data_IF_153005824361
#
_entry.id   IF_153005824361
#
_cell.length_a   1.000
_cell.length_b   1.000
_cell.length_c   1.000
_cell.angle_alpha   90.00
_cell.angle_beta   90.00
_cell.angle_gamma   90.00
#
_symmetry.space_group_name_H-M   'P 1'
#
loop_
_entity.id
_entity.type
_entity.pdbx_description
1 polymer ?
#
# COMPACT_ATOMS: atom_id res chain seq x y z
N UNK A 1 4.26 26.60 29.34
CA UNK A 1 3.18 28.00 29.16
C UNK A 1 3.67 28.93 28.34
N UNK A 2 3.15 29.21 26.90
CA UNK A 2 2.95 30.41 25.79
C UNK A 2 1.57 30.30 25.18
N UNK A 3 0.54 30.34 25.81
CA UNK A 3 -0.69 30.34 25.05
C UNK A 3 -0.67 30.94 23.20
N UNK A 4 -0.88 30.14 22.38
CA UNK A 4 -1.01 30.64 21.11
C UNK A 4 -2.73 31.32 21.09
N UNK A 5 -3.12 31.92 20.62
CA UNK A 5 -4.77 32.51 20.57
C UNK A 5 -5.09 32.31 18.96
N UNK A 6 -6.07 31.23 18.95
CA UNK A 6 -7.05 31.39 17.79
C UNK A 6 -7.62 32.77 17.42
N UNK A 7 -7.63 33.03 15.86
CA UNK A 7 -8.37 34.15 15.37
C UNK A 7 -9.28 33.20 14.45
N UNK A 8 -10.52 33.90 14.89
CA UNK A 8 -11.66 33.07 13.98
C UNK A 8 -11.92 34.21 13.22
N UNK A 9 -11.97 33.92 11.57
CA UNK A 9 -12.04 35.09 10.96
C UNK A 9 -13.96 34.96 10.50
N UNK A 10 -15.00 35.42 11.15
CA UNK A 10 -15.97 35.73 10.56
C UNK A 10 -16.40 36.67 9.22
N UNK A 11 -17.03 35.71 8.39
CA UNK A 11 -17.43 36.52 6.71
C UNK A 11 -18.97 36.28 6.85
N UNK A 12 -19.26 37.81 7.08
CA UNK A 12 -20.79 37.99 6.64
C UNK A 12 -21.03 37.91 5.61
N UNK A 13 -22.12 37.46 4.98
CA UNK A 13 -22.35 37.76 3.50
C UNK A 13 -23.62 38.79 3.51
N UNK A 14 -23.63 39.01 2.55
CA UNK A 14 -24.51 40.57 2.18
C UNK A 14 -25.25 40.02 0.47
N UNK A 15 -26.91 39.55 0.73
CA UNK A 15 -27.59 39.51 0.10
C UNK A 15 -27.94 40.65 -0.96
N UNK A 16 -27.93 40.47 -2.15
CA UNK A 16 -28.55 41.50 -3.01
C UNK A 16 -29.67 40.99 -4.12
N UNK A 17 -31.02 41.51 -3.56
CA UNK A 17 -31.78 41.27 -4.52
C UNK A 17 -31.97 42.33 -5.71
N UNK A 18 -32.14 41.96 -6.47
CA UNK A 18 -32.27 42.92 -7.75
C UNK A 18 -33.57 42.45 -8.77
N UNK A 19 -34.88 42.74 -8.60
CA UNK A 19 -35.88 42.82 -9.37
C UNK A 19 -36.01 43.81 -10.26
N UNK A 20 -35.74 43.77 -11.96
CA UNK A 20 -36.41 44.31 -12.65
C UNK A 20 -37.32 43.49 -13.82
N UNK A 21 -38.77 44.44 -13.95
CA UNK A 21 -39.71 44.07 -14.63
C UNK A 21 -39.43 45.05 -15.86
N UNK A 22 -39.63 44.37 -16.56
CA UNK A 22 -40.20 45.19 -18.45
C UNK A 22 -41.10 43.90 -19.34
N UNK A 23 -41.96 44.00 -19.77
CA UNK A 23 -42.76 44.92 -20.24
C UNK A 23 -42.46 44.32 -22.13
N UNK A 24 -44.34 43.68 -22.06
CA UNK A 24 -44.30 43.26 -23.16
C UNK A 24 -45.00 44.06 -24.06
N UNK A 25 -44.67 43.64 -25.65
CA UNK A 25 -45.44 43.97 -26.56
C UNK A 25 -45.99 42.93 -27.64
N UNK A 26 -46.87 43.12 -27.82
CA UNK A 26 -47.68 42.10 -28.59
C UNK A 26 -47.81 42.59 -30.20
N UNK A 27 -46.99 41.97 -31.29
CA UNK A 27 -47.69 42.08 -32.55
C UNK A 27 -48.40 40.84 -33.36
N UNK A 28 -49.31 40.87 -33.44
CA UNK A 28 -50.20 39.94 -34.56
C UNK A 28 -49.62 39.82 -36.01
N UNK A 29 -49.71 38.74 -36.58
CA UNK A 29 -50.37 38.16 -37.89
C UNK A 29 -48.84 37.49 -38.71
N UNK A 30 -48.86 36.56 -39.10
CA UNK A 30 -49.75 35.78 -39.96
C UNK A 30 -49.51 34.66 -40.60
N UNK A 31 -50.23 33.77 -40.74
CA UNK A 31 -50.25 32.62 -40.82
C UNK A 31 -49.41 32.08 -42.56
N UNK A 32 -48.74 31.06 -42.20
CA UNK A 32 -48.40 30.60 -43.78
C UNK A 32 -48.21 28.89 -43.11
N UNK A 33 -48.34 27.91 -44.17
CA UNK A 33 -48.52 26.71 -44.28
C UNK A 33 -47.40 26.24 -44.53
N UNK A 34 -46.78 25.38 -44.14
CA UNK A 34 -45.78 24.03 -44.62
C UNK A 34 -45.05 23.98 -44.65
N UNK A 35 -44.90 22.73 -43.68
CA UNK A 35 -43.62 21.32 -43.96
C UNK A 35 -43.09 21.46 -42.55
N UNK A 36 -43.64 19.83 -41.99
CA UNK A 36 -43.18 19.37 -41.18
C UNK A 36 -41.69 18.55 -40.87
N UNK A 37 -40.23 19.32 -41.43
CA UNK A 37 -39.61 18.57 -41.25
C UNK A 37 -39.22 18.24 -39.53
N UNK A 38 -39.21 16.67 -39.44
CA UNK A 38 -39.09 16.00 -38.19
C UNK A 38 -37.58 16.33 -37.81
N UNK A 39 -37.02 17.04 -37.03
CA UNK A 39 -35.37 16.75 -36.44
C UNK A 39 -35.11 16.12 -35.81
N UNK A 40 -35.10 15.12 -36.74
CA UNK A 40 -34.21 13.81 -35.57
C UNK A 40 -32.85 14.45 -34.80
N UNK A 41 -33.63 14.74 -33.45
CA UNK A 41 -32.43 15.38 -32.58
C UNK A 41 -31.68 13.92 -31.96
N UNK A 42 -30.33 13.61 -33.07
CA UNK A 42 -29.58 12.91 -33.05
C UNK A 42 -28.48 12.83 -31.54
N UNK A 43 -29.28 11.84 -30.64
CA UNK A 43 -28.63 11.41 -29.34
C UNK A 43 -26.58 11.73 -29.45
N UNK A 44 -26.19 12.35 -29.19
CA UNK A 44 -24.54 12.48 -29.20
C UNK A 44 -24.91 10.93 -28.04
N UNK A 45 -23.53 10.13 -29.07
CA UNK A 45 -22.85 9.12 -28.41
C UNK A 45 -22.63 9.23 -26.96
N UNK A 46 -23.64 8.40 -26.00
CA UNK A 46 -22.78 8.38 -25.16
C UNK A 46 -21.88 7.46 -24.87
N UNK A 47 -20.72 8.43 -24.51
CA UNK A 47 -19.23 7.65 -24.55
C UNK A 47 -19.06 7.19 -23.28
N UNK A 48 -19.05 5.04 -23.48
CA UNK A 48 -19.02 4.28 -23.20
C UNK A 48 -18.30 4.39 -22.02
N UNK A 49 -17.96 4.60 -20.74
CA UNK A 49 -16.85 4.97 -19.65
C UNK A 49 -16.47 3.45 -20.20
N UNK A 50 -14.97 3.46 -20.00
CA UNK A 50 -13.97 2.34 -19.86
C UNK A 50 -14.25 1.38 -18.68
N UNK A 51 -14.65 0.02 -19.03
CA UNK A 51 -14.94 -0.65 -17.81
C UNK A 51 -13.75 -1.51 -16.31
N UNK A 52 -12.59 -0.82 -17.39
CA UNK A 52 -11.86 -0.62 -15.69
C UNK A 52 -11.77 0.69 -15.35
N UNK A 53 -11.91 1.32 -15.69
CA UNK A 53 -11.88 2.64 -14.63
C UNK A 53 -13.69 2.78 -14.28
N UNK A 54 -14.73 1.95 -14.46
CA UNK A 54 -15.35 2.10 -13.67
C UNK A 54 -15.24 0.90 -12.64
N UNK A 55 -14.50 -0.23 -12.83
CA UNK A 55 -14.17 -1.39 -11.88
C UNK A 55 -12.91 -0.50 -10.44
N UNK A 56 -11.96 0.61 -11.37
CA UNK A 56 -11.22 1.31 -10.45
C UNK A 56 -11.76 2.21 -9.59
N UNK A 57 -12.92 2.29 -9.99
CA UNK A 57 -14.53 3.60 -8.95
C UNK A 57 -14.85 2.94 -8.09
N UNK A 58 -14.84 1.41 -8.29
CA UNK A 58 -15.59 0.35 -7.09
C UNK A 58 -14.49 -0.18 -6.30
N UNK A 59 -13.73 -0.32 -6.20
CA UNK A 59 -12.10 -0.57 -5.76
C UNK A 59 -11.93 0.79 -5.12
N UNK A 60 -11.79 2.09 -5.71
CA UNK A 60 -11.85 2.96 -4.72
C UNK A 60 -12.93 3.07 -3.73
N UNK A 61 -14.03 3.02 -4.42
CA UNK A 61 -14.98 3.36 -3.47
C UNK A 61 -15.05 2.48 -1.76
N UNK A 62 -14.56 1.13 -2.34
CA UNK A 62 -14.45 -0.02 -1.04
C UNK A 62 -13.43 0.14 -0.31
N UNK A 63 -12.12 1.22 -0.27
CA UNK A 63 -11.19 1.11 0.59
C UNK A 63 -11.60 1.93 1.76
N UNK A 64 -10.60 1.84 2.55
CA UNK A 64 -11.24 2.39 3.96
C UNK A 64 -11.15 4.51 4.09
N UNK A 65 -11.73 5.14 4.71
CA UNK A 65 -12.14 5.90 4.65
C UNK A 65 -10.72 7.10 4.79
N UNK A 66 -9.82 7.01 5.64
CA UNK A 66 -8.47 6.74 5.56
C UNK A 66 -7.58 6.41 4.74
N UNK A 67 -7.62 5.27 3.95
CA UNK A 67 -6.72 5.09 2.50
C UNK A 67 -7.30 6.13 1.44
N UNK A 68 -8.85 6.46 1.49
CA UNK A 68 -9.13 7.55 0.71
C UNK A 68 -8.78 8.99 1.04
N UNK A 69 -8.87 9.19 2.53
CA UNK A 69 -8.02 10.48 2.51
C UNK A 69 -6.49 10.60 2.32
N UNK A 70 -6.01 9.66 1.94
CA UNK A 70 -4.68 10.26 1.89
C UNK A 70 -3.84 9.36 0.59
N UNK A 71 -5.08 8.88 -0.19
CA UNK A 71 -4.48 8.73 -1.62
C UNK A 71 -3.96 10.43 -2.44
N UNK A 72 -2.87 9.81 -3.60
CA UNK A 72 -2.62 10.92 -4.06
C UNK A 72 -3.76 11.86 -4.93
N UNK A 73 -3.84 13.30 -5.30
CA UNK A 73 -4.42 13.45 -6.13
C UNK A 73 -4.10 13.38 -7.22
N UNK A 74 -4.58 12.76 -8.59
CA UNK A 74 -4.42 12.23 -10.27
C UNK A 74 -5.30 11.38 -10.84
N UNK A 75 -5.48 11.47 -11.83
CA UNK A 75 -6.56 11.11 -12.81
C UNK A 75 -6.63 9.29 -12.72
N UNK A 76 -7.68 9.01 -12.42
CA UNK A 76 -8.05 7.19 -12.46
C UNK A 76 -7.25 6.47 -13.91
N UNK A 77 -7.57 7.24 -15.38
CA UNK A 77 -6.25 7.06 -15.78
C UNK A 77 -5.14 6.56 -16.06
N UNK A 78 -4.32 7.61 -14.99
CA UNK A 78 -2.69 7.51 -14.68
C UNK A 78 -2.68 6.33 -13.29
N UNK A 79 -3.30 6.19 -12.25
CA UNK A 79 -3.77 5.37 -11.40
C UNK A 79 -3.72 3.50 -11.88
N UNK A 80 -4.74 3.70 -13.51
CA UNK A 80 -4.47 2.77 -13.70
C UNK A 80 -4.01 2.38 -14.81
N UNK A 81 -3.10 3.21 -15.23
CA UNK A 81 -1.88 2.97 -15.83
C UNK A 81 -0.83 2.05 -15.48
N UNK A 82 -0.62 3.26 -14.14
CA UNK A 82 0.22 2.58 -13.03
C UNK A 82 0.08 1.20 -12.63
N UNK A 83 -1.46 1.04 -11.82
CA UNK A 83 -1.88 -0.69 -11.50
C UNK A 83 -1.36 -0.99 -12.12
N UNK A 84 -1.21 -1.14 -13.59
CA UNK A 84 -1.18 -2.64 -14.84
C UNK A 84 0.47 -2.47 -14.66
N UNK A 85 1.32 -1.72 -14.90
CA UNK A 85 2.59 -1.97 -14.38
C UNK A 85 3.11 -2.91 -13.30
N UNK A 86 2.03 -2.78 -12.20
CA UNK A 86 2.42 -3.35 -10.96
C UNK A 86 1.80 -4.86 -11.05
N UNK A 87 0.48 -5.41 -11.56
CA UNK A 87 0.44 -6.68 -12.64
C UNK A 87 1.36 -6.76 -13.31
N UNK A 88 1.84 -6.55 -13.96
CA UNK A 88 2.72 -7.11 -15.17
C UNK A 88 4.06 -7.26 -14.17
N UNK A 89 4.48 -7.04 -13.61
CA UNK A 89 5.44 -7.02 -12.40
C UNK A 89 5.29 -8.21 -11.92
N UNK A 90 3.85 -8.22 -11.16
CA UNK A 90 3.75 -9.57 -10.92
C UNK A 90 3.19 -10.85 -11.74
N UNK A 91 3.09 -10.73 -12.55
CA UNK A 91 2.77 -11.57 -13.61
C UNK A 91 4.34 -12.33 -13.83
N UNK A 92 5.87 -11.55 -13.48
CA UNK A 92 6.97 -12.19 -13.25
C UNK A 92 7.25 -13.27 -12.37
N UNK A 93 6.57 -13.13 -11.22
CA UNK A 93 6.76 -13.76 -10.58
C UNK A 93 6.67 -15.17 -10.45
N UNK A 94 7.13 -16.17 -9.84
CA UNK A 94 7.18 -17.77 -9.56
C UNK A 94 5.10 -17.68 -9.14
N UNK A 95 4.69 -18.93 -10.31
CA UNK A 95 3.31 -18.99 -10.20
C UNK A 95 2.83 -20.15 -9.43
N UNK A 96 4.28 -20.73 -8.87
CA UNK A 96 3.90 -22.09 -8.18
C UNK A 96 3.92 -21.65 -6.40
N UNK A 97 3.65 -20.18 -6.02
CA UNK A 97 3.89 -19.65 -4.74
C UNK A 97 2.72 -18.70 -4.68
N UNK A 98 2.30 -18.47 -3.68
CA UNK A 98 1.78 -17.19 -3.85
C UNK A 98 2.51 -15.97 -3.88
N UNK A 99 1.86 -15.00 -4.57
CA UNK A 99 1.80 -13.78 -4.96
C UNK A 99 2.74 -12.93 -3.80
N UNK A 100 3.46 -12.21 -4.42
CA UNK A 100 4.54 -11.12 -3.52
C UNK A 100 3.50 -10.05 -2.93
N UNK A 101 2.35 -9.99 -3.76
CA UNK A 101 0.93 -9.15 -3.12
C UNK A 101 0.14 -9.62 -2.02
N UNK A 102 -0.22 -10.68 -1.69
CA UNK A 102 -0.74 -11.57 -0.72
C UNK A 102 -1.27 -10.73 0.46
N UNK A 103 -2.02 -10.17 0.65
CA UNK A 103 -2.48 -9.66 1.28
C UNK A 103 -2.82 -10.63 3.15
N UNK A 104 -1.82 -10.34 3.76
CA UNK A 104 -1.73 -10.89 4.91
C UNK A 104 -1.45 -10.10 5.92
N UNK A 105 -2.30 -10.05 6.80
CA UNK A 105 -2.58 -9.41 8.06
C UNK A 105 -3.40 -10.47 9.21
N UNK A 106 -4.08 -9.37 10.32
CA UNK A 106 -4.99 -9.66 11.41
C UNK A 106 -6.09 -10.68 10.78
N UNK A 107 -6.98 -10.29 9.74
CA UNK A 107 -7.88 -10.53 9.07
C UNK A 107 -7.43 -11.87 8.03
N UNK A 108 -6.78 -11.64 7.54
CA UNK A 108 -6.30 -12.74 6.25
C UNK A 108 -4.77 -13.24 6.36
N UNK A 109 -5.18 -14.47 6.67
CA UNK A 109 -3.97 -15.64 6.90
C UNK A 109 -3.53 -16.93 5.88
N UNK A 110 -2.52 -17.56 6.11
CA UNK A 110 -2.41 -18.37 5.26
C UNK A 110 -2.16 -20.25 6.16
N UNK A 111 -2.12 -21.01 5.36
CA UNK A 111 -2.48 -22.14 5.85
C UNK A 111 -1.27 -22.51 6.47
N UNK A 112 -1.23 -23.38 7.68
CA UNK A 112 -0.72 -24.20 8.38
C UNK A 112 0.35 -24.54 7.96
N UNK A 113 0.21 -25.47 6.87
CA UNK A 113 1.02 -26.37 6.13
C UNK A 113 1.68 -25.14 4.77
N UNK A 114 1.22 -23.95 5.04
CA UNK A 114 1.89 -23.25 3.67
C UNK A 114 3.41 -22.91 4.12
N UNK A 115 4.52 -23.41 3.01
CA UNK A 115 5.75 -23.13 2.74
C UNK A 115 5.84 -22.80 1.34
N UNK A 116 6.67 -21.60 1.74
CA UNK A 116 7.28 -21.09 0.07
C UNK A 116 7.81 -22.05 -0.31
N UNK A 117 7.81 -21.66 -2.01
CA UNK A 117 8.02 -22.89 -2.38
C UNK A 117 9.74 -22.99 -3.00
N UNK A 118 10.22 -21.61 -3.19
CA UNK A 118 11.73 -21.29 -3.46
C UNK A 118 12.23 -20.37 -2.67
N UNK A 119 12.82 -21.29 -0.95
CA UNK A 119 13.02 -21.03 0.07
C UNK A 119 14.78 -21.12 -0.38
N UNK A 120 15.63 -20.24 -0.24
CA UNK A 120 16.88 -20.13 -0.46
C UNK A 120 17.69 -19.56 0.89
N UNK A 121 18.94 -20.81 1.16
CA UNK A 121 19.24 -20.32 2.57
C UNK A 121 20.14 -18.94 2.52
N UNK A 122 19.90 -18.24 3.83
CA UNK A 122 20.79 -16.64 3.46
C UNK A 122 21.93 -16.74 4.40
N UNK A 123 23.18 -16.04 3.94
CA UNK A 123 24.59 -16.33 4.31
C UNK A 123 24.87 -15.18 4.48
N UNK A 124 25.91 -14.75 5.55
CA UNK A 124 26.42 -13.64 5.34
C UNK A 124 27.47 -13.53 4.01
N UNK A 125 28.08 -12.80 3.73
CA UNK A 125 28.69 -12.40 2.30
C UNK A 125 29.25 -11.20 2.83
N UNK A 126 30.23 -10.30 1.75
CA UNK A 126 30.99 -9.39 1.59
C UNK A 126 29.73 -8.03 1.89
N UNK A 127 28.42 -8.27 1.40
CA UNK A 127 27.53 -6.98 1.12
C UNK A 127 26.62 -7.18 2.36
N UNK A 128 26.35 -7.92 3.10
CA UNK A 128 25.43 -8.36 4.14
C UNK A 128 26.12 -8.92 5.38
N UNK A 129 25.74 -8.99 7.02
CA UNK A 129 25.63 -9.88 8.01
C UNK A 129 24.80 -10.36 8.06
N UNK A 130 24.20 -11.51 8.56
CA UNK A 130 23.46 -12.27 8.92
C UNK A 130 23.94 -13.08 10.67
N UNK A 131 23.06 -13.00 11.45
CA UNK A 131 22.52 -12.61 12.97
C UNK A 131 22.78 -14.31 13.47
N UNK A 132 21.47 -15.04 12.48
CA UNK A 132 21.03 -16.22 12.89
C UNK A 132 21.74 -17.47 12.01
N UNK A 133 21.68 -18.48 12.13
CA UNK A 133 21.80 -19.70 11.65
C UNK A 133 20.46 -20.15 11.28
N UNK A 134 20.45 -20.76 9.77
CA UNK A 134 19.54 -21.76 9.46
C UNK A 134 18.46 -20.51 8.97
N UNK A 135 18.76 -19.54 8.52
CA UNK A 135 17.88 -18.43 8.24
C UNK A 135 17.09 -18.61 6.60
N UNK A 136 15.97 -18.77 5.91
CA UNK A 136 15.74 -18.63 4.75
C UNK A 136 14.82 -17.25 4.15
N UNK A 137 14.50 -16.86 2.56
CA UNK A 137 14.59 -16.30 2.01
C UNK A 137 13.71 -17.11 0.98
N UNK A 138 12.73 -16.37 0.21
CA UNK A 138 12.27 -16.71 -1.41
C UNK A 138 13.16 -16.30 -2.26
N UNK A 139 13.74 -17.23 -3.39
CA UNK A 139 15.25 -16.63 -4.38
C UNK A 139 14.64 -15.11 -4.93
N UNK A 140 13.78 -15.19 -5.00
CA UNK A 140 13.46 -13.49 -5.56
C UNK A 140 13.52 -12.77 -4.94
N UNK A 141 13.46 -12.28 -3.05
CA UNK A 141 13.60 -11.61 -2.19
C UNK A 141 15.33 -11.55 -1.97
N UNK A 142 15.69 -12.63 -1.87
CA UNK A 142 16.98 -13.08 -1.47
C UNK A 142 18.38 -11.91 -2.76
N UNK A 143 17.67 -12.58 -3.78
CA UNK A 143 18.44 -11.82 -4.99
C UNK A 143 18.50 -10.25 -5.07
N UNK A 144 17.17 -9.88 -4.48
CA UNK A 144 16.56 -8.40 -4.15
C UNK A 144 17.63 -7.86 -3.11
N UNK A 145 17.44 -8.57 -1.71
CA UNK A 145 18.36 -7.99 -0.57
C UNK A 145 19.98 -7.86 -1.05
N UNK A 146 20.27 -8.86 -2.14
CA UNK A 146 21.82 -9.05 -2.35
C UNK A 146 22.02 -7.92 -3.02
N UNK A 147 21.19 -7.46 -4.15
CA UNK A 147 21.48 -6.18 -5.02
C UNK A 147 21.78 -4.58 -4.22
N UNK A 148 20.66 -4.99 -3.00
CA UNK A 148 20.10 -3.62 -2.40
C UNK A 148 21.43 -3.61 -1.30
N UNK A 149 21.44 -4.65 -0.40
CA UNK A 149 23.27 -4.86 0.57
C UNK A 149 24.51 -4.38 -0.34
N UNK A 150 24.33 -5.26 -1.73
CA UNK A 150 25.99 -4.59 -2.51
C UNK A 150 25.88 -2.87 -2.62
N UNK A 151 25.16 -2.14 -2.63
CA UNK A 151 24.39 -0.63 -2.98
C UNK A 151 24.36 -0.05 -1.89
N UNK A 152 24.45 -0.47 -0.65
CA UNK A 152 24.44 0.11 0.88
C UNK A 152 26.02 -0.25 1.43
N UNK A 153 26.48 -1.45 1.06
CA UNK A 153 28.12 -1.76 1.15
C UNK A 153 28.72 -0.47 0.48
N UNK A 154 28.48 -0.24 -1.08
CA UNK A 154 29.40 0.73 -1.83
C UNK A 154 28.99 2.06 -1.27
N UNK A 155 28.04 2.83 -0.57
CA UNK A 155 27.69 4.00 0.48
C UNK A 155 28.45 3.91 1.95
N UNK A 156 29.15 2.29 2.30
CA UNK A 156 29.43 2.45 3.42
C UNK A 156 28.91 1.87 4.42
N UNK A 157 27.66 1.59 4.61
CA UNK A 157 26.63 0.51 5.22
C UNK A 157 27.28 -0.77 5.18
N UNK A 158 27.11 -1.65 6.16
CA UNK A 158 26.50 -2.98 5.99
C UNK A 158 25.46 -3.45 6.87
N UNK A 159 24.33 -3.47 5.97
CA UNK A 159 22.63 -4.42 6.44
C UNK A 159 23.08 -5.82 7.37
N UNK A 160 22.28 -5.95 8.42
CA UNK A 160 22.49 -7.15 9.28
C UNK A 160 21.37 -7.59 9.54
N UNK A 161 20.78 -8.85 9.03
CA UNK A 161 19.70 -9.49 8.68
C UNK A 161 19.53 -10.51 9.47
N UNK A 162 18.58 -10.42 10.80
CA UNK A 162 18.29 -10.31 12.03
C UNK A 162 17.18 -11.63 11.58
N UNK A 163 16.06 -11.69 11.20
CA UNK A 163 15.20 -12.30 10.68
C UNK A 163 14.34 -12.55 9.56
N UNK A 164 14.28 -13.30 9.08
CA UNK A 164 13.40 -14.06 7.66
C UNK A 164 12.62 -14.90 7.92
N UNK A 165 12.25 -15.83 6.95
CA UNK A 165 11.19 -17.12 6.73
C UNK A 165 10.91 -17.54 8.54
N UNK A 166 9.50 -17.46 8.51
CA UNK A 166 9.45 -18.12 10.26
C UNK A 166 8.36 -18.72 9.89
N UNK A 167 8.66 -20.72 9.89
CA UNK A 167 7.07 -21.53 9.88
C UNK A 167 5.73 -21.20 10.59
N UNK A 168 4.72 -21.61 10.57
CA UNK A 168 3.62 -21.88 10.96
C UNK A 168 3.90 -21.88 12.63
N UNK A 169 4.86 -23.14 12.49
CA UNK A 169 4.94 -23.72 13.95
C UNK A 169 5.84 -23.13 14.88
N UNK A 170 7.25 -22.41 14.79
CA UNK A 170 8.15 -21.39 15.29
C UNK A 170 7.06 -20.09 15.02
N UNK A 171 5.97 -19.25 14.65
CA UNK A 171 5.36 -18.12 14.95
C UNK A 171 4.12 -18.66 16.24
N UNK A 172 3.96 -19.52 16.19
CA UNK A 172 3.38 -19.93 16.95
C UNK A 172 3.86 -20.04 18.76
N UNK A 173 5.10 -20.35 18.71
CA UNK A 173 5.92 -20.74 19.48
C UNK A 173 5.93 -19.27 19.95
N UNK A 174 6.41 -18.57 18.91
CA UNK A 174 7.43 -17.07 19.35
C UNK A 174 6.19 -16.24 19.65
N UNK A 175 5.01 -16.36 19.26
CA UNK A 175 3.60 -15.86 19.72
C UNK A 175 3.25 -16.33 21.32
N UNK A 176 3.37 -17.40 21.46
CA UNK A 176 2.88 -17.88 22.86
C UNK A 176 3.67 -17.33 24.48
N UNK A 177 5.09 -17.23 23.39
CA UNK A 177 5.82 -16.63 24.69
C UNK A 177 5.84 -15.51 24.91
N UNK A 178 5.31 -14.10 23.62
CA UNK A 178 5.27 -12.96 24.27
C UNK A 178 3.76 -12.70 24.86
N UNK A 179 2.72 -13.74 24.90
CA UNK A 179 1.60 -13.92 25.74
C UNK A 179 2.07 -13.83 26.99
N UNK A 180 3.05 -14.60 27.33
CA UNK A 180 3.38 -15.24 28.66
C UNK A 180 4.22 -14.11 29.07
N UNK A 181 4.90 -13.43 28.27
CA UNK A 181 6.15 -12.06 28.85
C UNK A 181 5.32 -11.02 29.18
N UNK A 182 4.76 -10.63 27.84
CA UNK A 182 3.92 -9.12 28.22
C UNK A 182 2.34 -9.05 28.12
N UNK A 183 1.97 -10.07 28.16
CA UNK A 183 0.56 -10.20 28.17
C UNK A 183 -0.55 -10.47 26.73
N UNK A 184 -1.69 -10.77 26.82
CA UNK A 184 -2.19 -11.24 25.08
C UNK A 184 -2.34 -9.57 25.11
N UNK A 185 -2.25 -8.75 25.03
CA UNK A 185 -3.09 -7.46 24.45
C UNK A 185 -1.51 -7.01 23.82
N UNK A 186 -0.75 -6.90 24.93
CA UNK A 186 0.83 -6.32 24.00
C UNK A 186 1.36 -7.26 22.77
N UNK A 187 0.93 -8.24 23.10
CA UNK A 187 1.44 -9.82 22.16
C UNK A 187 1.33 -9.22 21.13
N UNK A 188 -0.21 -9.04 20.84
CA UNK A 188 -1.25 -8.89 19.61
C UNK A 188 -0.53 -7.74 19.08
N UNK A 189 0.12 -6.18 19.29
CA UNK A 189 0.43 -5.27 19.33
C UNK A 189 2.19 -5.20 18.48
N UNK A 190 2.39 -6.36 18.76
CA UNK A 190 3.99 -6.32 18.66
C UNK A 190 4.35 -8.13 17.92
N UNK A 191 3.87 -9.07 17.79
CA UNK A 191 3.88 -10.35 17.35
C UNK A 191 2.19 -10.78 16.32
N UNK A 192 3.19 -11.65 15.05
CA UNK A 192 1.73 -11.50 14.53
C UNK A 192 1.31 -12.82 14.91
N UNK A 193 -0.81 -13.99 15.30
CA UNK A 193 -0.75 -15.16 14.91
C UNK A 193 -0.19 -15.88 14.63
N UNK A 194 -0.14 -17.14 14.70
CA UNK A 194 0.60 -17.96 13.48
C UNK A 194 -0.34 -18.08 12.17
N UNK A 195 0.01 -18.41 11.20
CA UNK A 195 -0.39 -18.13 9.61
C UNK A 195 -0.91 -16.27 9.31
N UNK A 196 -0.74 -15.45 10.68
CA UNK A 196 -1.07 -14.14 10.16
C UNK A 196 0.55 -13.23 9.74
N UNK A 197 1.61 -13.61 9.97
CA UNK A 197 2.99 -13.07 10.04
C UNK A 197 3.49 -12.76 8.24
N UNK A 198 3.48 -11.90 8.06
CA UNK A 198 4.10 -12.03 6.44
C UNK A 198 5.73 -12.39 6.42
N UNK A 199 6.51 -13.12 7.37
CA UNK A 199 7.51 -14.02 7.67
C UNK A 199 7.33 -15.19 6.82
N UNK A 200 5.93 -15.73 7.28
CA UNK A 200 5.30 -16.84 6.72
C UNK A 200 5.25 -16.78 5.23
N UNK A 201 5.49 -15.65 4.51
CA UNK A 201 5.44 -15.50 2.78
C UNK A 201 6.93 -15.88 2.60
N UNK A 202 7.73 -15.63 3.08
CA UNK A 202 9.31 -15.60 2.95
C UNK A 202 10.01 -14.80 2.17
N UNK A 203 9.30 -13.52 2.53
CA UNK A 203 9.78 -12.05 1.83
C UNK A 203 9.47 -11.12 2.90
N UNK A 204 9.85 -11.09 4.22
CA UNK A 204 9.90 -10.03 5.07
C UNK A 204 11.05 -10.69 5.96
N UNK A 205 11.96 -8.92 6.37
CA UNK A 205 13.57 -8.99 7.03
C UNK A 205 13.12 -8.10 8.51
N UNK A 206 13.29 -8.82 9.04
CA UNK A 206 13.92 -8.22 10.34
C UNK A 206 15.36 -7.37 10.12
N UNK A 207 15.59 -6.61 9.87
CA UNK A 207 17.05 -5.82 10.03
C UNK A 207 17.84 -5.41 11.56
N UNK A 208 18.80 -5.38 11.59
CA UNK A 208 19.65 -5.03 12.67
C UNK A 208 19.25 -5.10 14.27
N UNK A 209 19.21 -4.38 14.95
CA UNK A 209 18.24 -4.53 16.55
C UNK A 209 16.63 -4.43 15.76
N UNK A 210 16.34 -5.56 16.69
CA UNK A 210 14.66 -5.77 16.37
C UNK A 210 13.99 -4.96 17.70
N UNK A 211 14.73 -3.57 17.70
CA UNK A 211 14.21 -2.38 18.68
C UNK A 211 13.83 -1.04 17.93
N UNK A 212 13.35 -0.14 18.57
CA UNK A 212 13.08 1.33 18.36
C UNK A 212 14.19 2.11 17.95
N UNK A 213 15.40 2.25 18.71
CA UNK A 213 16.18 2.37 17.91
C UNK A 213 17.42 2.11 16.54
N UNK A 214 16.54 0.83 16.02
CA UNK A 214 17.14 0.74 14.61
C UNK A 214 16.74 1.98 13.14
N UNK A 215 15.94 2.85 13.09
CA UNK A 215 15.68 4.13 12.92
C UNK A 215 17.01 5.05 12.73
N UNK A 216 17.60 4.85 14.05
CA UNK A 216 18.93 6.09 14.24
C UNK A 216 20.17 5.40 13.81
N UNK A 217 20.29 4.33 13.50
CA UNK A 217 21.31 3.52 12.98
C UNK A 217 21.66 4.17 11.56
N UNK A 218 22.77 4.44 11.29
CA UNK A 218 23.47 4.67 9.53
C UNK A 218 22.33 3.24 8.75
N UNK A 219 22.24 1.94 9.01
CA UNK A 219 21.87 1.06 8.49
C UNK A 219 20.50 1.29 8.29
N UNK A 220 19.64 1.75 9.32
CA UNK A 220 18.14 2.10 9.32
C UNK A 220 17.95 3.39 8.60
N UNK A 221 18.79 4.45 8.55
CA UNK A 221 18.12 5.45 7.73
C UNK A 221 18.81 5.48 6.79
N UNK A 222 19.42 4.45 6.05
CA UNK A 222 20.14 4.24 5.10
C UNK A 222 18.75 3.25 4.03
N UNK A 223 18.35 2.61 5.14
CA UNK A 223 16.97 1.85 4.79
C UNK A 223 15.63 2.51 4.12
N UNK A 224 15.43 3.52 5.19
CA UNK A 224 14.48 4.46 5.22
C UNK A 224 14.45 5.07 3.44
N UNK A 225 15.93 5.48 3.72
CA UNK A 225 15.88 6.68 2.07
C UNK A 225 15.55 5.20 0.63
N UNK A 226 16.22 4.45 0.42
CA UNK A 226 16.47 3.70 -0.70
C UNK A 226 15.83 2.44 -0.76
N UNK A 227 15.02 1.63 0.10
CA UNK A 227 15.01 -0.10 0.60
C UNK A 227 13.87 0.23 -0.69
N UNK A 228 13.06 1.27 -1.20
CA UNK A 228 12.48 1.22 -1.68
C UNK A 228 12.58 1.11 -3.29
N UNK A 229 13.84 1.52 -3.68
CA UNK A 229 14.55 1.25 -5.29
C UNK A 229 14.87 0.32 -5.46
N UNK A 230 14.58 -1.01 -4.57
CA UNK A 230 15.65 -2.24 -4.31
C UNK A 230 13.92 -3.59 -4.19
N UNK A 231 13.00 -2.73 -4.09
CA UNK A 231 11.35 -3.17 -4.48
C UNK A 231 11.05 -3.54 -2.47
N UNK A 232 11.49 -3.17 -1.32
CA UNK A 232 11.59 -3.65 -0.38
C UNK A 232 10.80 -2.25 0.18
N UNK A 233 9.66 -2.74 0.86
CA UNK A 233 8.94 -1.55 1.89
C UNK A 233 9.04 -1.57 3.55
N UNK A 234 8.92 -0.74 4.06
CA UNK A 234 8.58 -0.64 5.21
C UNK A 234 7.40 -0.93 5.66
N UNK A 235 6.69 -2.52 6.52
CA UNK A 235 5.47 -2.59 6.48
C UNK A 235 4.32 -1.93 7.64
N UNK A 236 5.25 -1.33 8.83
CA UNK A 236 4.43 -1.16 10.04
C UNK A 236 4.98 0.25 10.18
N UNK A 237 4.78 1.37 9.32
CA UNK A 237 5.39 2.49 9.38
C UNK A 237 4.50 3.29 10.37
N UNK A 238 5.20 4.32 11.33
CA UNK A 238 4.60 5.38 12.44
C UNK A 238 3.40 5.71 12.54
N UNK A 239 2.65 5.65 13.06
CA UNK A 239 1.38 6.49 13.05
C UNK A 239 -0.07 5.75 12.21
N UNK A 240 0.81 4.50 12.13
CA UNK A 240 -0.70 3.34 11.29
C UNK A 240 -0.96 2.33 11.80
N UNK A 241 -0.86 1.94 13.20
CA UNK A 241 -0.99 0.60 14.10
C UNK A 241 -2.65 0.31 14.11
N UNK A 242 -3.78 1.59 13.69
CA UNK A 242 -4.78 1.53 13.64
C UNK A 242 -5.46 1.18 12.30
N UNK A 243 -4.52 1.19 11.05
CA UNK A 243 -4.29 0.36 9.97
C UNK A 243 -3.46 -1.19 9.32
N UNK A 244 -2.59 -1.23 9.94
CA UNK A 244 -1.89 -2.55 10.08
C UNK A 244 -2.26 -3.58 11.01
N UNK A 245 -2.69 -3.20 12.05
CA UNK A 245 -2.81 -3.74 13.63
C UNK A 245 -1.89 -4.20 14.15
N UNK A 246 -0.50 -3.57 13.95
CA UNK A 246 0.77 -3.95 14.63
C UNK A 246 1.43 -2.15 15.07
N UNK A 247 2.29 -2.06 16.26
CA UNK A 247 2.96 -1.08 16.61
C UNK A 247 3.55 -0.88 15.56
N UNK A 248 4.55 0.38 15.44
CA UNK A 248 5.74 0.62 14.51
C UNK A 248 6.57 -0.05 14.78
N UNK A 249 7.23 -0.39 14.07
CA UNK A 249 8.34 -1.55 13.43
C UNK A 249 9.77 -1.03 12.54
N UNK A 250 10.46 -0.25 13.23
CA UNK A 250 11.47 0.43 12.11
C UNK A 250 12.62 -0.67 11.24
N UNK A 251 12.39 -1.45 11.70
CA UNK A 251 13.01 -2.92 11.09
C UNK A 251 12.60 -3.62 10.39
N UNK A 252 11.18 -3.79 10.20
CA UNK A 252 10.48 -4.85 9.12
C UNK A 252 10.07 -4.30 8.16
N UNK A 253 10.70 -4.88 7.19
CA UNK A 253 10.84 -4.41 5.54
C UNK A 253 10.33 -5.88 4.76
N UNK A 254 9.13 -5.63 3.82
CA UNK A 254 8.74 -6.82 3.23
C UNK A 254 9.19 -6.15 1.68
N UNK A 255 9.84 -7.53 0.94
CA UNK A 255 9.86 -7.41 -0.60
C UNK A 255 8.29 -7.35 -1.43
N UNK A 256 8.15 -6.43 -2.17
CA UNK A 256 6.97 -6.39 -2.92
C UNK A 256 7.23 -6.15 -4.36
N UNK A 257 8.74 -5.87 -4.72
CA UNK A 257 9.01 -5.67 -5.94
C UNK A 257 9.00 -3.84 -5.98
N UNK A 258 10.16 -3.38 -7.03
CA UNK A 258 10.33 -2.05 -7.51
C UNK A 258 8.70 -1.48 -7.71
N UNK A 259 8.07 -1.64 -8.92
CA UNK A 259 7.36 -1.58 -9.55
C UNK A 259 5.81 -0.99 -8.52
N UNK A 260 5.52 -1.71 -7.47
CA UNK A 260 4.80 -2.25 -6.73
C UNK A 260 5.44 -0.63 -5.27
N UNK A 261 6.32 -0.56 -5.01
CA UNK A 261 7.05 0.38 -3.73
C UNK A 261 6.96 1.29 -4.69
N UNK A 262 6.89 1.70 -6.11
CA UNK A 262 6.76 2.68 -7.01
C UNK A 262 5.72 3.62 -6.72
N UNK A 263 4.40 2.30 -7.19
CA UNK A 263 3.07 2.56 -6.69
C UNK A 263 2.53 2.99 -5.39
N UNK A 264 2.75 2.46 -4.24
CA UNK A 264 2.62 2.26 -2.98
C UNK A 264 3.48 3.96 -2.53
N UNK A 265 4.40 4.20 -2.75
CA UNK A 265 4.61 5.52 -2.88
C UNK A 265 3.96 6.55 -3.32
N UNK A 266 3.51 6.94 -4.60
CA UNK A 266 3.17 7.81 -5.45
C UNK A 266 1.38 8.23 -4.96
N UNK A 267 0.47 6.24 -5.06
CA UNK A 267 -0.85 6.26 -4.59
C UNK A 267 -1.36 6.39 -2.93
N UNK A 268 -0.15 5.72 -2.42
CA UNK A 268 -0.56 5.29 -0.93
C UNK A 268 -0.05 5.64 -0.09
N UNK A 269 0.46 7.14 0.20
CA UNK A 269 1.39 8.13 0.93
C UNK A 269 2.46 6.85 1.77
N UNK A 270 2.84 6.46 0.71
CA UNK A 270 3.94 5.23 0.98
C UNK A 270 3.40 4.20 1.84
N UNK A 271 2.09 3.76 2.27
CA UNK A 271 1.82 2.74 3.13
C UNK A 271 1.37 1.30 2.40
N UNK A 272 2.35 0.29 2.43
CA UNK A 272 2.16 -1.25 2.08
C UNK A 272 0.66 -1.66 2.30
N UNK A 273 -0.02 -1.67 3.67
CA UNK A 273 -0.97 -2.26 3.82
C UNK A 273 -1.89 -1.34 2.63
N UNK A 274 -2.47 -0.08 2.25
CA UNK A 274 -3.40 0.12 1.89
C UNK A 274 -3.29 0.01 0.35
N UNK A 275 -1.61 0.21 0.09
CA UNK A 275 -1.39 -0.49 -1.31
C UNK A 275 -1.99 -2.23 -1.53
N UNK A 276 -1.83 -3.39 -0.60
CA UNK A 276 -2.33 -4.42 -0.78
C UNK A 276 -3.52 -4.63 -0.91
N UNK A 277 -4.09 -3.70 0.10
CA UNK A 277 -5.61 -4.02 0.19
C UNK A 277 -6.58 -3.47 -1.44
N UNK A 278 -5.64 -2.75 -1.65
CA UNK A 278 -6.30 -2.35 -2.93
C UNK A 278 -5.80 -2.82 -4.18
N UNK A 279 -4.99 -3.72 -4.04
CA UNK A 279 -4.76 -4.48 -5.17
C UNK A 279 -5.69 -6.17 -5.33
N UNK A 280 -5.50 -6.17 -3.53
CA UNK A 280 -6.30 -7.75 -3.12
C UNK A 280 -8.19 -7.37 -3.96
N UNK A 281 -8.53 -6.01 -3.25
CA UNK A 281 -9.65 -5.76 -3.91
C UNK A 281 -9.96 -5.42 -5.95
N UNK A 282 -8.81 -5.59 -6.15
CA UNK A 282 -9.01 -5.25 -7.86
C UNK A 282 -9.05 -6.42 -7.82
N UNK A 283 -8.22 -7.30 -7.75
CA UNK A 283 -8.67 -9.11 -7.92
C UNK A 283 -9.74 -9.80 -7.93
N UNK A 284 -10.60 -9.24 -6.80
CA UNK A 284 -11.76 -10.11 -6.49
C UNK A 284 -13.39 -9.11 -6.75
N UNK A 285 -12.76 -7.96 -7.82
CA UNK A 285 -13.88 -7.57 -8.54
C UNK A 285 -13.78 -8.20 -10.18
N UNK A 286 -12.47 -9.03 -10.60
CA UNK A 286 -12.52 -9.25 -11.72
C UNK A 286 -13.50 -10.33 -12.02
#
# INVERSE_FOLDING_TARGET
MKKVSFILFLFAGLSFLGCSKQNVKQSKSEMNSGNTETVSEAKAPVKQMNPEIEKLTRVISSMSERCKAEMSDGSLEELLTDLHKVLDAEARFPKDDLSLYYLIDKKHSVDESYVPAHLVKVQSNSAYVVNKKDIYLREDAEAALREMAGHAKADGITLDVSSTYRSYAYQKNLFDYWVKVDGLEEAERESARPGTSQHQLGCAIDFGSIDDDYDKTPGGQWMYKHAGEYGWSLSFPKGYEDVTGYRWECWHFRYIGIEACKFQKKWFNNVQQFMLEFIDEWKKQS
#
